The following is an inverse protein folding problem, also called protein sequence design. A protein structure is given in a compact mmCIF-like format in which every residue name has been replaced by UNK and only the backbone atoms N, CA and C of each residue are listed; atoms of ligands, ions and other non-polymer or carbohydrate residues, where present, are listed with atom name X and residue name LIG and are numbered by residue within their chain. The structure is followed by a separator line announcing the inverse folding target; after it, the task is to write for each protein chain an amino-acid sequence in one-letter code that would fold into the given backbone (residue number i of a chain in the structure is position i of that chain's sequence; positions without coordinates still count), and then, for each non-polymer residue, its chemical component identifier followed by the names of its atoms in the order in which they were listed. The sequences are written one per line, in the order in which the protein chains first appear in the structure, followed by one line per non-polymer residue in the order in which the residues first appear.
data_IF_959777082386
#
_entry.id   IF_959777082386
#
_cell.length_a   1.000
_cell.length_b   1.000
_cell.length_c   1.000
_cell.angle_alpha   90.00
_cell.angle_beta   90.00
_cell.angle_gamma   90.00
#
_symmetry.space_group_name_H-M   'P 1'
#
loop_
_entity.id
_entity.type
_entity.pdbx_description
1 polymer ?
#
# COMPACT_ATOMS: atom_id res chain seq x y z
N UNK A 1 -17.17 -14.74 -15.43
CA UNK A 1 -16.27 -15.64 -15.93
C UNK A 1 -14.85 -15.25 -15.19
N UNK A 2 -14.26 -16.67 -14.42
CA UNK A 2 -13.35 -16.52 -14.07
C UNK A 2 -12.11 -16.61 -14.84
N UNK A 3 -11.84 -15.75 -15.70
CA UNK A 3 -10.98 -15.40 -16.60
C UNK A 3 -9.64 -15.68 -15.71
N UNK A 4 -8.77 -17.20 -16.74
CA UNK A 4 -7.58 -17.56 -16.15
C UNK A 4 -6.44 -16.51 -17.48
N UNK A 5 -6.96 -16.42 -18.25
CA UNK A 5 -5.77 -15.68 -19.16
C UNK A 5 -5.36 -14.36 -19.04
N UNK A 6 -3.97 -14.26 -19.23
CA UNK A 6 -3.21 -13.22 -19.49
C UNK A 6 -3.44 -12.30 -20.44
N UNK A 7 -3.81 -10.73 -20.42
CA UNK A 7 -3.69 -9.88 -20.88
C UNK A 7 -2.57 -9.57 -20.94
N UNK A 8 -1.63 -9.35 -22.04
CA UNK A 8 -0.42 -9.10 -21.92
C UNK A 8 -0.73 -7.39 -23.00
N UNK A 9 -0.12 -6.11 -22.78
CA UNK A 9 -0.52 -4.86 -23.52
C UNK A 9 0.49 -4.04 -23.78
N UNK A 10 1.08 -4.35 -24.56
CA UNK A 10 2.38 -3.76 -24.91
C UNK A 10 1.58 -2.74 -25.91
N UNK A 11 1.83 -1.44 -25.89
CA UNK A 11 1.24 0.04 -26.03
C UNK A 11 -0.30 0.02 -27.51
N UNK A 12 -0.43 -1.47 -26.37
CA UNK A 12 -2.48 -1.74 -26.51
C UNK A 12 -3.36 -1.02 -25.65
N UNK A 13 -4.76 -1.30 -26.37
CA UNK A 13 -5.67 -0.93 -25.78
C UNK A 13 -6.70 -2.30 -25.03
N UNK A 14 -6.87 -2.35 -24.06
CA UNK A 14 -7.90 -3.03 -23.41
C UNK A 14 -8.68 -2.23 -23.48
N UNK A 15 -10.29 -2.85 -24.41
CA UNK A 15 -11.36 -1.86 -24.46
C UNK A 15 -12.66 -2.38 -24.00
N UNK A 16 -13.00 -1.98 -22.86
CA UNK A 16 -14.21 -2.67 -22.46
C UNK A 16 -15.57 -2.02 -22.90
N UNK A 17 -15.35 -0.73 -23.31
CA UNK A 17 -16.69 0.47 -23.79
C UNK A 17 -17.54 -0.22 -24.32
N UNK A 18 -17.49 -1.11 -24.80
CA UNK A 18 -18.85 -1.65 -26.04
C UNK A 18 -19.19 -3.24 -25.28
N UNK A 19 -18.93 -3.55 -24.12
CA UNK A 19 -19.11 -4.52 -23.22
C UNK A 19 -20.39 -4.39 -22.34
N UNK A 20 -21.74 -5.76 -22.91
CA UNK A 20 -22.60 -5.20 -21.76
C UNK A 20 -22.51 -4.95 -20.47
N UNK A 21 -23.52 -4.27 -19.87
CA UNK A 21 -23.55 -3.54 -18.62
C UNK A 21 -24.04 -4.48 -17.22
N UNK A 22 -23.19 -5.78 -17.10
CA UNK A 22 -23.14 -6.13 -15.94
C UNK A 22 -21.30 -6.45 -15.40
N UNK A 23 -21.35 -6.46 -13.80
CA UNK A 23 -20.42 -5.31 -13.55
C UNK A 23 -18.89 -5.61 -13.48
N UNK A 24 -18.48 -6.76 -14.02
CA UNK A 24 -17.10 -7.14 -13.46
C UNK A 24 -16.54 -7.80 -14.31
N UNK A 25 -15.34 -7.58 -14.97
CA UNK A 25 -14.59 -8.25 -16.11
C UNK A 25 -13.68 -9.08 -14.91
N UNK A 26 -13.24 -10.42 -15.22
CA UNK A 26 -12.31 -10.96 -14.65
C UNK A 26 -11.45 -11.48 -15.39
N UNK A 27 -10.08 -11.18 -15.44
CA UNK A 27 -8.76 -11.77 -15.87
C UNK A 27 -7.54 -12.48 -15.12
N UNK A 28 -6.77 -13.31 -15.94
CA UNK A 28 -5.73 -14.36 -14.95
C UNK A 28 -5.09 -13.46 -14.39
N UNK A 29 -4.34 -12.49 -15.26
CA UNK A 29 -3.56 -11.32 -14.91
C UNK A 29 -3.02 -10.60 -15.83
N UNK A 30 -2.38 -9.27 -15.66
CA UNK A 30 -2.55 -7.76 -16.37
C UNK A 30 -1.07 -7.74 -16.38
N UNK A 31 -0.59 -7.36 -17.34
CA UNK A 31 0.93 -6.88 -18.07
C UNK A 31 0.90 -6.24 -19.03
N UNK A 32 2.40 -5.67 -18.83
CA UNK A 32 2.48 -4.07 -20.36
C UNK A 32 2.39 -2.73 -19.57
N UNK A 33 2.67 -2.08 -20.45
CA UNK A 33 2.36 -0.85 -20.77
C UNK A 33 1.57 0.18 -21.45
N UNK A 34 0.12 -0.43 -22.12
CA UNK A 34 -0.84 -0.06 -22.68
C UNK A 34 -1.55 0.35 -21.86
N UNK A 35 -2.99 0.89 -22.26
CA UNK A 35 -3.86 1.26 -21.82
C UNK A 35 -5.31 0.05 -21.58
N UNK A 36 -6.21 0.45 -20.40
CA UNK A 36 -6.97 -0.42 -19.65
C UNK A 36 -8.05 0.84 -19.38
N UNK A 37 -9.77 0.61 -20.35
CA UNK A 37 -10.41 1.22 -20.11
C UNK A 37 -11.63 0.82 -19.64
N UNK A 38 -11.73 1.23 -18.70
CA UNK A 38 -13.25 0.62 -17.52
C UNK A 38 -14.28 1.29 -17.37
N UNK A 39 -14.40 2.05 -18.72
CA UNK A 39 -16.29 3.12 -18.85
C UNK A 39 -16.66 2.20 -20.05
N UNK A 40 -18.29 2.44 -20.32
CA UNK A 40 -18.98 1.79 -21.26
C UNK A 40 -19.94 3.06 -21.77
N UNK A 41 -20.19 2.80 -22.96
CA UNK A 41 -21.31 4.01 -23.59
C UNK A 41 -22.59 3.73 -22.80
N UNK A 42 -23.21 5.13 -22.55
CA UNK A 42 -24.14 5.25 -21.53
C UNK A 42 -24.11 5.37 -20.08
N UNK A 43 -23.02 5.54 -19.93
CA UNK A 43 -22.31 5.89 -18.34
C UNK A 43 -22.87 4.71 -17.21
N UNK A 44 -21.86 3.68 -17.88
CA UNK A 44 -21.85 2.50 -17.18
C UNK A 44 -20.21 2.49 -16.91
N UNK A 45 -19.56 1.79 -15.50
CA UNK A 45 -18.48 1.51 -15.33
C UNK A 45 -18.35 0.23 -15.41
N UNK A 46 -16.87 -0.06 -15.01
CA UNK A 46 -17.21 -1.96 -15.11
C UNK A 46 -15.74 -1.98 -14.02
N UNK A 47 -16.24 -3.15 -13.12
CA UNK A 47 -15.06 -3.55 -12.34
C UNK A 47 -14.12 -4.11 -12.83
N UNK A 48 -12.94 -4.43 -12.80
CA UNK A 48 -11.66 -4.98 -13.31
C UNK A 48 -11.42 -6.15 -11.91
N UNK A 49 -11.55 -7.49 -12.32
CA UNK A 49 -10.68 -8.55 -11.22
C UNK A 49 -9.23 -8.95 -11.76
N UNK A 50 -8.27 -8.80 -11.59
CA UNK A 50 -6.64 -9.93 -12.06
C UNK A 50 -6.45 -10.51 -10.67
N UNK A 51 -5.28 -11.37 -11.17
CA UNK A 51 -4.29 -12.46 -10.60
C UNK A 51 -5.31 -13.84 -10.08
N UNK A 52 -6.35 -14.18 -10.79
CA UNK A 52 -6.92 -15.39 -11.40
C UNK A 52 -5.98 -16.62 -11.43
N UNK A 53 -4.95 -16.69 -12.48
CA UNK A 53 -3.74 -17.67 -12.32
C UNK A 53 -2.32 -17.47 -11.79
N UNK A 54 -2.84 -16.32 -10.34
CA UNK A 54 -1.62 -16.54 -9.75
C UNK A 54 0.08 -15.87 -10.16
N UNK A 55 -0.36 -15.52 -11.45
CA UNK A 55 1.48 -15.08 -11.74
C UNK A 55 1.53 -13.58 -10.68
N UNK A 56 2.66 -13.02 -10.96
CA UNK A 56 3.30 -11.92 -10.80
C UNK A 56 3.39 -11.16 -12.07
N UNK A 57 2.67 -9.93 -12.32
CA UNK A 57 2.97 -9.32 -13.14
C UNK A 57 3.51 -7.70 -12.84
N UNK A 58 3.83 -6.98 -13.75
CA UNK A 58 3.82 -5.71 -13.34
C UNK A 58 3.48 -4.83 -14.79
N UNK A 59 2.68 -3.96 -14.45
CA UNK A 59 1.56 -3.57 -15.10
C UNK A 59 2.19 -1.43 -15.04
N UNK A 60 2.86 -1.06 -16.28
CA UNK A 60 3.09 0.00 -16.29
C UNK A 60 2.20 1.29 -16.85
N UNK A 61 1.60 0.60 -17.63
CA UNK A 61 0.27 1.26 -18.08
C UNK A 61 -0.40 2.11 -17.10
N UNK A 62 -1.64 2.50 -18.45
CA UNK A 62 -2.98 3.41 -17.38
C UNK A 62 -3.97 2.63 -17.38
N UNK A 63 -4.89 2.64 -16.07
CA UNK A 63 -5.80 2.17 -16.44
C UNK A 63 -6.99 3.33 -15.94
N UNK A 64 -7.88 3.57 -17.45
CA UNK A 64 -8.76 4.63 -17.15
C UNK A 64 -10.18 4.05 -16.79
N UNK A 65 -10.44 5.11 -15.66
CA UNK A 65 -12.24 5.13 -14.97
C UNK A 65 -12.80 6.22 -16.09
N UNK A 66 -13.93 6.34 -16.07
CA UNK A 66 -14.79 7.24 -16.44
C UNK A 66 -14.98 7.99 -15.32
N UNK A 67 -14.82 9.62 -14.86
CA UNK A 67 -15.19 10.39 -13.84
C UNK A 67 -14.55 9.70 -12.99
N UNK A 68 -13.36 9.40 -12.47
CA UNK A 68 -12.74 8.34 -11.34
C UNK A 68 -14.02 6.76 -10.56
N UNK A 69 -14.63 6.47 -11.68
CA UNK A 69 -15.09 4.95 -11.71
C UNK A 69 -14.38 3.87 -11.85
N UNK A 70 -14.64 2.68 -11.53
CA UNK A 70 -14.43 1.24 -12.08
C UNK A 70 -13.37 0.98 -11.00
N UNK A 71 -13.34 -0.12 -10.59
CA UNK A 71 -12.88 -0.76 -9.22
C UNK A 71 -11.86 -1.84 -9.80
N UNK A 72 -10.50 -1.87 -9.73
CA UNK A 72 -9.54 -2.32 -9.76
C UNK A 72 -9.78 -3.42 -8.35
N UNK A 73 -9.85 -4.42 -8.86
CA UNK A 73 -9.66 -6.01 -7.83
C UNK A 73 -8.74 -6.86 -7.94
N UNK A 74 -7.61 -7.13 -7.35
CA UNK A 74 -6.27 -7.70 -6.81
C UNK A 74 -6.61 -8.97 -5.90
N UNK A 75 -6.53 -10.27 -6.59
CA UNK A 75 -6.93 -11.70 -6.25
C UNK A 75 -5.66 -13.03 -6.08
N UNK A 76 -5.93 -13.75 -5.88
CA UNK A 76 -4.64 -14.87 -5.85
C UNK A 76 -3.50 -14.48 -5.44
N UNK A 77 -2.38 -15.39 -5.33
CA UNK A 77 -1.27 -15.46 -4.59
C UNK A 77 -0.19 -14.62 -5.06
N UNK A 78 0.26 -14.30 -6.52
CA UNK A 78 0.82 -13.62 -6.97
C UNK A 78 0.70 -12.10 -6.76
N UNK A 79 2.24 -11.47 -7.11
CA UNK A 79 1.73 -9.96 -6.87
C UNK A 79 2.04 -9.28 -8.17
N UNK A 80 0.77 -7.96 -8.29
CA UNK A 80 0.78 -6.83 -9.10
C UNK A 80 1.50 -5.78 -9.07
N UNK A 81 2.55 -5.61 -9.83
CA UNK A 81 3.47 -3.93 -9.60
C UNK A 81 2.55 -3.12 -10.69
N UNK A 82 2.06 -2.40 -10.05
CA UNK A 82 1.47 -0.83 -10.69
C UNK A 82 2.35 0.37 -10.98
N UNK A 83 3.46 0.82 -12.07
CA UNK A 83 4.13 1.39 -12.58
C UNK A 83 3.49 2.87 -13.13
N UNK A 84 2.19 2.66 -13.68
CA UNK A 84 1.84 3.43 -14.22
C UNK A 84 0.75 4.52 -13.48
N UNK A 85 0.42 5.75 -13.69
CA UNK A 85 -0.52 6.82 -13.26
C UNK A 85 -1.88 6.36 -13.52
N UNK A 86 -2.30 5.48 -12.80
CA UNK A 86 -3.78 5.50 -12.92
C UNK A 86 -5.33 5.98 -12.43
N UNK A 87 -6.21 5.84 -13.33
CA UNK A 87 -7.52 7.02 -13.14
C UNK A 87 -8.62 6.23 -12.98
N UNK A 88 -8.76 5.04 -12.51
CA UNK A 88 -9.62 4.16 -12.53
C UNK A 88 -10.22 4.94 -10.96
N UNK A 89 -11.50 4.36 -10.28
CA UNK A 89 -12.47 4.98 -8.75
C UNK A 89 -11.54 3.87 -7.69
N UNK A 90 -10.54 3.54 -7.62
CA UNK A 90 -10.39 2.91 -6.80
C UNK A 90 -9.32 1.62 -6.50
N UNK A 91 -8.61 1.20 -5.71
CA UNK A 91 -8.39 -0.42 -5.52
C UNK A 91 -8.31 -1.35 -4.57
N UNK A 92 -8.73 -2.91 -4.54
CA UNK A 92 -9.18 -3.54 -3.78
C UNK A 92 -8.69 -5.01 -3.81
N UNK A 93 -7.85 -5.24 -2.44
CA UNK A 93 -6.54 -6.23 -2.25
C UNK A 93 -7.09 -7.34 -1.15
N UNK A 94 -7.52 -8.06 -2.23
CA UNK A 94 -8.64 -9.49 -1.76
C UNK A 94 -7.25 -10.83 -1.57
N UNK A 95 -6.37 -10.73 -2.62
CA UNK A 95 -5.08 -11.58 -2.37
C UNK A 95 -3.68 -10.93 -2.89
N UNK A 96 -3.23 -11.72 -2.62
CA UNK A 96 -1.65 -11.36 -3.21
C UNK A 96 -0.80 -10.26 -2.68
N UNK A 97 -0.43 -9.68 -3.40
CA UNK A 97 0.45 -8.70 -3.22
C UNK A 97 0.04 -7.49 -4.44
N UNK A 98 0.28 -5.48 -4.06
CA UNK A 98 0.01 -5.38 -4.75
C UNK A 98 1.16 -3.87 -4.52
N UNK A 99 2.53 -3.91 -5.50
CA UNK A 99 3.37 -3.11 -5.15
C UNK A 99 3.30 -1.91 -6.61
N UNK A 100 3.37 -0.56 -5.76
CA UNK A 100 3.39 0.47 -6.17
C UNK A 100 5.21 0.97 -6.64
N UNK A 101 5.32 1.17 -7.83
CA UNK A 101 6.30 2.00 -8.37
C UNK A 101 6.29 2.72 -9.40
N UNK A 102 4.82 4.00 -9.20
CA UNK A 102 5.01 5.28 -10.23
C UNK A 102 5.77 5.99 -9.70
N UNK A 103 5.84 6.81 -10.42
CA UNK A 103 7.11 8.23 -10.33
C UNK A 103 6.35 9.76 -9.87
N UNK A 104 4.91 9.47 -10.15
CA UNK A 104 4.04 10.81 -10.65
C UNK A 104 2.47 9.92 -10.41
N UNK A 105 1.06 10.64 -10.18
CA UNK A 105 -0.14 10.42 -10.44
C UNK A 105 0.16 9.19 -8.90
N UNK A 106 -1.41 8.80 -9.33
CA UNK A 106 -1.71 7.57 -8.75
C UNK A 106 -1.62 6.26 -9.35
N UNK A 107 -0.49 5.59 -8.07
CA UNK A 107 -0.51 3.74 -8.89
C UNK A 107 -1.99 2.68 -8.46
N UNK A 108 -2.71 3.71 -8.15
CA UNK A 108 -4.04 2.95 -7.62
C UNK A 108 -5.36 3.61 -8.05
N UNK A 109 -5.47 4.20 -8.70
CA UNK A 109 -6.36 5.21 -9.18
C UNK A 109 -6.86 6.53 -8.40
N UNK A 110 -7.70 7.49 -8.74
CA UNK A 110 -8.53 8.34 -8.12
C UNK A 110 -8.97 8.26 -6.77
N UNK A 111 -9.93 6.86 -6.66
CA UNK A 111 -10.57 6.84 -5.25
C UNK A 111 -9.76 5.61 -4.34
N UNK A 112 -10.37 5.29 -3.09
CA UNK A 112 -10.01 4.54 -2.17
C UNK A 112 -9.59 3.38 -2.33
N UNK A 113 -8.13 2.76 -1.60
CA UNK A 113 -7.92 1.88 -1.80
C UNK A 113 -7.57 0.76 -0.28
N UNK A 114 -8.94 0.06 -0.57
CA UNK A 114 -8.86 -1.64 0.61
C UNK A 114 -8.18 -2.67 0.68
N UNK A 115 -7.38 -2.81 1.49
CA UNK A 115 -6.59 -3.60 1.79
C UNK A 115 -7.60 -4.81 2.70
N UNK A 116 -8.36 -5.96 2.27
CA UNK A 116 -9.01 -6.95 2.63
C UNK A 116 -8.33 -7.65 2.86
N UNK A 117 -7.61 -8.42 2.48
CA UNK A 117 -6.50 -9.14 2.55
C UNK A 117 -4.83 -9.62 1.72
N UNK A 118 -4.18 -9.72 2.31
CA UNK A 118 -2.88 -9.59 1.35
C UNK A 118 -1.86 -8.67 1.76
N UNK A 119 -1.45 -8.21 0.33
CA UNK A 119 -0.23 -6.76 0.90
C UNK A 119 -0.45 -5.89 -0.16
N UNK A 120 -0.29 -4.28 0.49
CA UNK A 120 -0.30 -2.96 -0.13
C UNK A 120 1.22 -2.60 0.05
N UNK A 121 2.29 -2.50 -1.08
CA UNK A 121 3.56 -1.86 -0.62
C UNK A 121 3.95 -1.52 -2.23
N UNK A 122 5.14 -1.26 -1.62
CA UNK A 122 5.71 -0.24 -2.89
C UNK A 122 6.69 0.82 -2.22
N UNK A 123 7.18 1.86 -3.21
CA UNK A 123 7.72 3.03 -3.36
C UNK A 123 7.02 4.44 -3.93
N UNK A 124 5.83 3.87 -4.58
CA UNK A 124 5.21 4.96 -5.08
C UNK A 124 4.00 5.87 -4.71
N UNK A 125 2.91 6.50 -5.09
CA UNK A 125 2.37 7.54 -4.58
C UNK A 125 0.78 7.11 -5.21
N UNK A 126 0.06 7.09 -3.67
CA UNK A 126 -1.49 6.61 -3.48
C UNK A 126 -1.96 8.14 -3.42
N UNK A 127 -2.74 8.76 -4.56
CA UNK A 127 -3.92 9.44 -3.67
C UNK A 127 -4.75 9.38 -3.16
N UNK A 128 -5.64 8.21 -3.28
CA UNK A 128 -6.58 7.94 -2.55
C UNK A 128 -6.72 7.09 -1.17
N UNK A 129 -7.73 7.43 0.10
CA UNK A 129 -7.10 6.62 1.40
C UNK A 129 -7.28 5.22 1.39
N UNK A 130 -6.14 5.11 2.23
CA UNK A 130 -6.03 3.66 2.78
C UNK A 130 -7.02 3.22 3.94
N UNK A 131 -7.52 2.00 3.56
CA UNK A 131 -7.79 1.31 4.69
C UNK A 131 -7.13 -0.21 4.77
N UNK A 132 -6.19 -0.45 5.71
CA UNK A 132 -5.43 -1.95 6.01
C UNK A 132 -6.51 -2.35 7.02
N UNK A 133 -6.88 -3.97 6.66
CA UNK A 133 -7.25 -4.50 7.35
C UNK A 133 -8.70 -4.74 7.70
N UNK A 134 -9.49 -3.79 6.48
CA UNK A 134 -10.87 -3.57 6.36
C UNK A 134 -11.96 -5.04 6.60
N UNK A 135 -11.36 -5.89 6.06
CA UNK A 135 -12.21 -7.20 6.49
C UNK A 135 -11.49 -7.97 7.48
N UNK A 136 -12.60 -7.92 8.58
CA UNK A 136 -12.21 -8.74 10.29
C UNK A 136 -11.95 -10.42 9.98
N UNK A 137 -10.97 -10.47 10.62
CA UNK A 137 -10.31 -11.93 10.68
C UNK A 137 -9.65 -12.25 9.39
N UNK A 138 -8.88 -11.18 8.41
CA UNK A 138 -8.07 -11.62 7.44
C UNK A 138 -6.77 -10.97 7.00
N UNK A 139 -5.80 -11.43 7.40
CA UNK A 139 -4.43 -11.00 7.80
C UNK A 139 -4.55 -9.37 6.22
N UNK A 140 -3.90 -8.32 6.37
CA UNK A 140 -4.12 -7.65 5.44
C UNK A 140 -2.48 -6.63 5.99
N UNK A 141 -1.64 -6.27 5.06
CA UNK A 141 -0.47 -6.00 5.08
C UNK A 141 -0.31 -4.40 4.64
N UNK A 142 0.26 -3.56 5.40
CA UNK A 142 1.12 -2.65 4.62
C UNK A 142 2.35 -2.63 4.88
N UNK A 143 3.17 -2.87 3.98
CA UNK A 143 4.71 -2.81 3.89
C UNK A 143 5.26 -1.55 3.15
N UNK A 144 6.27 -0.70 3.28
CA UNK A 144 6.50 0.40 2.43
C UNK A 144 8.05 -0.74 1.40
N UNK A 145 8.39 -0.14 0.41
CA UNK A 145 9.22 -0.83 0.02
C UNK A 145 8.37 -1.99 -0.74
N UNK A 146 9.53 -3.07 -1.01
CA UNK A 146 9.11 -4.40 -1.02
C UNK A 146 10.20 -5.53 0.23
N UNK A 147 9.45 -6.30 0.28
CA UNK A 147 10.28 -7.10 1.81
C UNK A 147 11.66 -7.41 1.89
N UNK A 148 12.44 -7.01 0.64
CA UNK A 148 13.83 -7.08 0.62
C UNK A 148 14.52 -5.64 0.51
N UNK A 149 13.93 -4.96 -0.40
CA UNK A 149 14.49 -3.39 0.01
C UNK A 149 13.65 -2.37 0.79
N UNK A 150 13.77 -1.47 1.33
CA UNK A 150 13.81 -0.50 2.23
C UNK A 150 13.15 0.58 1.17
N UNK A 151 12.15 1.54 2.18
CA UNK A 151 11.68 2.49 1.09
C UNK A 151 10.99 2.82 1.81
N UNK A 152 9.93 4.32 0.88
CA UNK A 152 9.07 5.15 0.98
C UNK A 152 7.62 4.86 0.52
N UNK A 153 6.84 4.49 1.34
CA UNK A 153 5.18 4.40 0.42
C UNK A 153 4.97 5.99 0.61
N UNK A 154 4.41 6.61 -0.28
CA UNK A 154 3.95 8.21 -0.20
C UNK A 154 2.14 8.32 -0.43
N UNK A 155 1.61 8.08 0.64
CA UNK A 155 -0.11 8.31 0.05
C UNK A 155 -0.71 9.93 0.41
N UNK A 156 -1.30 10.58 -0.45
CA UNK A 156 -1.49 11.75 -0.85
C UNK A 156 -2.82 12.23 0.28
N UNK A 157 -3.58 10.87 0.85
CA UNK A 157 -4.45 11.04 2.15
C UNK A 157 -4.71 10.71 3.17
N UNK A 158 -5.23 10.16 3.78
CA UNK A 158 -5.21 9.57 4.67
C UNK A 158 -4.86 7.90 5.01
N UNK A 159 -4.69 7.08 5.61
CA UNK A 159 -4.17 6.15 6.46
C UNK A 159 -5.14 5.71 7.84
N UNK A 160 -5.65 4.27 7.42
CA UNK A 160 -6.87 3.39 8.36
C UNK A 160 -5.96 2.50 8.75
N UNK A 161 -5.51 1.73 9.61
CA UNK A 161 -5.15 0.93 10.20
C UNK A 161 -6.16 -0.14 11.16
N UNK A 162 -6.78 -0.89 10.63
CA UNK A 162 -7.99 -1.67 11.57
C UNK A 162 -7.79 -3.40 11.13
N UNK A 163 -8.71 -3.86 12.46
CA UNK A 163 -9.07 -5.41 12.55
C UNK A 163 -7.53 -5.68 12.57
N UNK A 164 -7.20 -6.76 11.81
CA UNK A 164 -6.20 -7.67 12.00
C UNK A 164 -4.78 -7.05 11.20
N UNK A 165 -4.91 -5.48 10.75
CA UNK A 165 -3.92 -5.03 10.03
C UNK A 165 -2.37 -5.01 10.87
N UNK A 166 -1.17 -5.58 9.88
CA UNK A 166 -0.43 -5.18 10.05
C UNK A 166 0.47 -4.30 9.00
N UNK A 167 1.47 -3.62 10.15
CA UNK A 167 2.04 -2.45 9.19
C UNK A 167 3.59 -3.27 9.20
N UNK A 168 4.34 -3.70 8.49
CA UNK A 168 5.44 -4.51 8.40
C UNK A 168 5.81 -3.64 7.49
N UNK A 169 7.27 -3.13 8.89
CA UNK A 169 8.12 -2.45 8.87
C UNK A 169 9.87 -2.79 9.16
N UNK A 170 10.57 -2.19 8.41
CA UNK A 170 11.87 -2.22 8.85
C UNK A 170 12.67 -1.62 8.89
N UNK A 171 14.01 -1.56 9.55
CA UNK A 171 14.72 -0.18 10.02
C UNK A 171 16.40 -1.01 9.30
N UNK A 172 17.48 -0.48 9.00
CA UNK A 172 18.63 -0.55 8.82
C UNK A 172 19.31 0.51 9.77
N UNK A 173 19.94 -0.50 10.98
CA UNK A 173 20.60 0.62 11.88
C UNK A 173 22.64 1.04 11.36
N UNK A 174 22.67 -0.55 10.41
CA UNK A 174 23.99 -0.15 9.74
C UNK A 174 24.34 0.50 8.90
N UNK A 175 23.21 1.39 8.31
CA UNK A 175 22.64 2.43 7.13
C UNK A 175 22.25 3.56 7.72
N UNK A 176 21.58 3.52 8.88
CA UNK A 176 20.49 4.91 9.48
C UNK A 176 19.45 5.33 8.68
N UNK A 177 18.91 4.04 7.88
CA UNK A 177 17.68 3.84 6.98
C UNK A 177 16.84 3.36 7.35
N UNK A 178 15.37 3.51 6.85
CA UNK A 178 13.93 2.91 7.26
C UNK A 178 12.59 2.96 6.36
N UNK A 179 12.03 1.80 6.44
CA UNK A 179 10.87 2.16 5.69
C UNK A 179 10.18 3.06 6.14
N UNK A 180 8.96 4.19 5.51
CA UNK A 180 8.37 5.18 5.94
C UNK A 180 7.26 4.96 4.85
N UNK A 181 5.84 5.35 5.96
CA UNK A 181 4.57 5.62 5.21
C UNK A 181 4.81 7.30 5.28
N UNK A 182 4.50 8.08 4.11
CA UNK A 182 4.11 9.42 4.44
C UNK A 182 2.33 9.56 4.21
N UNK A 183 1.53 10.01 5.11
CA UNK A 183 0.07 10.11 4.62
C UNK A 183 0.00 11.39 5.78
N UNK A 184 -1.19 11.92 4.96
CA UNK A 184 -2.23 13.44 5.22
C UNK A 184 -3.01 12.93 6.22
N UNK A 185 -2.85 12.26 7.25
CA UNK A 185 -3.46 11.69 8.32
C UNK A 185 -3.31 9.98 8.49
N UNK A 186 -3.64 9.89 10.06
CA UNK A 186 -2.88 8.49 10.63
C UNK A 186 -3.75 7.77 11.63
N UNK A 187 -4.43 7.10 11.30
CA UNK A 187 -5.44 6.58 12.23
C UNK A 187 -5.65 5.00 12.34
N UNK A 188 -5.00 4.59 13.59
CA UNK A 188 -4.89 3.50 14.25
C UNK A 188 -6.08 2.73 15.23
N UNK A 189 -6.94 2.10 14.59
CA UNK A 189 -8.60 1.80 15.21
C UNK A 189 -8.02 0.47 15.69
N UNK A 190 -7.01 -0.61 15.30
CA UNK A 190 -6.37 -1.78 15.80
C UNK A 190 -5.19 -2.28 14.87
N UNK A 191 -4.92 -3.32 15.32
CA UNK A 191 -3.62 -3.83 14.44
C UNK A 191 -2.15 -4.28 14.91
N UNK A 192 -1.49 -4.37 14.15
CA UNK A 192 0.19 -4.48 14.76
C UNK A 192 0.99 -4.12 13.91
N UNK A 193 1.72 -3.76 14.43
CA UNK A 193 3.67 -3.34 13.66
C UNK A 193 4.39 -4.90 13.78
N UNK A 194 5.00 -5.05 12.50
CA UNK A 194 6.14 -5.86 12.79
C UNK A 194 7.24 -5.44 12.75
N UNK A 195 8.21 -5.30 13.31
CA UNK A 195 9.60 -4.20 13.20
C UNK A 195 10.84 -5.22 12.92
N UNK A 196 11.60 -5.05 12.55
CA UNK A 196 12.60 -5.89 11.92
C UNK A 196 14.06 -4.70 11.64
N UNK A 197 15.21 -5.08 12.20
CA UNK A 197 16.33 -4.27 11.75
C UNK A 197 17.06 -5.33 10.93
N UNK A 198 17.26 -4.91 9.75
CA UNK A 198 18.40 -5.73 8.66
C UNK A 198 19.53 -5.26 8.93
N UNK A 199 19.67 -4.08 9.93
CA UNK A 199 21.66 -3.35 10.23
C UNK A 199 21.69 -4.35 11.51
N UNK A 200 23.06 -4.13 11.95
CA UNK A 200 23.98 -4.90 13.13
C UNK A 200 24.77 -3.61 13.45
N UNK A 201 24.42 -2.58 13.40
CA UNK A 201 24.72 -1.25 14.04
C UNK A 201 24.25 -0.95 15.35
N UNK A 202 25.73 -0.35 16.07
CA UNK A 202 25.13 0.08 17.58
C UNK A 202 24.92 1.39 17.35
N UNK A 203 23.84 1.89 17.77
CA UNK A 203 23.58 4.01 17.27
C UNK A 203 23.70 4.40 18.47
N UNK A 204 23.96 5.53 18.17
CA UNK A 204 24.42 6.89 19.49
C UNK A 204 22.79 6.81 19.69
N UNK A 205 23.03 7.30 21.26
CA UNK A 205 21.63 7.45 21.44
C UNK A 205 20.99 9.03 21.05
N UNK A 206 19.89 8.99 20.87
CA UNK A 206 19.15 10.12 19.79
C UNK A 206 19.01 9.75 18.29
N UNK A 207 19.55 8.91 18.05
CA UNK A 207 19.62 8.19 16.26
C UNK A 207 17.63 7.92 16.47
N UNK A 208 17.15 8.62 15.69
CA UNK A 208 15.90 8.27 15.19
C UNK A 208 15.56 8.03 13.78
N UNK A 209 14.48 6.75 14.20
CA UNK A 209 13.90 6.43 12.66
C UNK A 209 12.36 7.10 12.65
N UNK A 210 12.22 7.49 11.62
CA UNK A 210 10.90 7.95 10.99
C UNK A 210 9.80 6.82 10.72
N UNK A 211 8.99 5.87 10.84
CA UNK A 211 8.19 4.98 10.48
C UNK A 211 6.72 5.29 10.01
N UNK A 212 6.18 6.27 10.74
CA UNK A 212 5.19 6.81 9.79
C UNK A 212 5.03 8.27 10.11
N UNK A 213 5.10 9.16 8.60
CA UNK A 213 5.40 10.70 8.45
C UNK A 213 3.94 11.35 8.56
N UNK A 214 3.25 11.88 9.52
CA UNK A 214 1.89 12.34 9.51
C UNK A 214 2.19 13.85 9.44
N UNK A 215 1.78 14.26 7.95
CA UNK A 215 1.96 15.28 7.02
C UNK A 215 0.51 16.14 7.22
N UNK A 216 -0.43 15.53 8.23
CA UNK A 216 -1.89 16.15 8.49
C UNK A 216 -1.12 17.43 10.07
N UNK A 217 -2.20 18.10 9.49
CA UNK A 217 -2.42 18.67 11.52
C UNK A 217 -2.32 18.37 12.61
N UNK A 218 -3.28 17.36 12.44
CA UNK A 218 -3.94 16.20 13.59
C UNK A 218 -2.88 15.70 14.30
N UNK A 219 -2.81 14.64 15.09
CA UNK A 219 -1.91 13.91 15.70
C UNK A 219 -2.57 12.61 15.20
N UNK A 220 -1.90 11.84 15.62
CA UNK A 220 -2.03 10.06 15.02
C UNK A 220 -3.16 9.82 16.00
N UNK A 221 -4.23 8.89 15.73
CA UNK A 221 -5.14 8.90 16.27
C UNK A 221 -5.09 7.26 16.68
N UNK A 222 -5.10 6.99 18.04
CA UNK A 222 -4.21 5.26 18.33
C UNK A 222 -2.85 5.29 18.43
N UNK A 223 -2.86 3.35 18.25
CA UNK A 223 -1.63 2.93 18.86
C UNK A 223 -2.07 1.87 17.99
N UNK A 224 -0.43 1.01 17.80
CA UNK A 224 -0.37 -0.38 17.54
C UNK A 224 -0.51 -1.18 18.68
N UNK A 225 -1.12 -2.25 18.67
CA UNK A 225 -1.50 -3.03 19.77
C UNK A 225 -0.35 -3.25 20.54
N UNK A 226 0.77 -3.70 19.83
CA UNK A 226 2.11 -4.21 20.68
C UNK A 226 3.00 -3.29 20.75
N UNK A 227 2.50 -1.85 20.20
CA UNK A 227 4.03 -1.11 20.46
C UNK A 227 2.78 0.42 20.96
N UNK A 228 2.80 0.52 22.27
CA UNK A 228 2.72 1.92 22.76
C UNK A 228 3.36 2.67 23.06
N UNK A 229 2.58 4.14 22.75
CA UNK A 229 3.90 5.32 22.98
C UNK A 229 4.32 4.85 24.29
N UNK A 230 5.12 6.17 24.28
CA UNK A 230 6.09 6.05 25.66
C UNK A 230 7.10 4.54 25.75
N UNK A 231 6.63 3.52 25.03
CA UNK A 231 7.71 2.18 25.54
C UNK A 231 8.52 2.35 25.04
N UNK A 232 9.30 1.13 25.36
CA UNK A 232 10.68 0.84 25.10
C UNK A 232 10.18 -0.52 23.99
N UNK A 233 11.15 -0.32 22.84
CA UNK A 233 11.38 -1.99 22.10
C UNK A 233 12.82 -1.79 21.54
N UNK A 234 13.05 -3.25 21.81
CA UNK A 234 14.49 -3.75 21.49
C UNK A 234 14.92 -4.08 20.38
N UNK A 235 15.78 -4.19 19.23
CA UNK A 235 15.55 -4.54 17.83
C UNK A 235 17.08 -4.69 17.67
N UNK A 236 17.80 -5.59 17.17
CA UNK A 236 19.12 -5.87 17.57
C UNK A 236 19.73 -6.02 18.33
N UNK A 237 20.72 -4.69 18.24
CA UNK A 237 21.62 -4.14 19.56
C UNK A 237 20.81 -3.03 20.29
N UNK A 238 19.95 -2.52 20.06
CA UNK A 238 19.75 -1.42 19.74
C UNK A 238 18.10 -1.13 20.60
N UNK A 239 18.37 -0.27 22.17
CA UNK A 239 16.85 0.32 22.84
C UNK A 239 16.21 1.08 22.15
N UNK A 240 15.28 1.32 21.76
CA UNK A 240 14.38 2.16 21.19
C UNK A 240 13.09 3.17 22.06
N UNK A 241 12.97 4.02 22.11
CA UNK A 241 12.09 5.07 22.94
C UNK A 241 11.02 5.06 21.67
N UNK A 242 9.56 4.54 21.67
CA UNK A 242 8.48 4.67 20.87
C UNK A 242 7.83 6.46 21.32
N UNK A 243 7.49 6.78 19.89
CA UNK A 243 7.10 8.41 20.39
C UNK A 243 6.22 8.30 18.97
N UNK A 244 4.68 8.47 19.41
CA UNK A 244 3.92 8.40 18.20
C UNK A 244 3.46 10.45 17.98
N UNK A 245 4.38 11.32 18.96
CA UNK A 245 4.33 12.86 18.43
C UNK A 245 6.06 13.13 18.62
N UNK A 246 6.20 12.36 17.74
CA UNK A 246 7.81 12.54 17.15
C UNK A 246 7.65 13.74 16.22
N UNK A 247 9.23 13.24 15.27
CA UNK A 247 9.52 13.94 14.29
C UNK A 247 8.74 15.74 14.66
N UNK A 248 8.37 16.05 13.65
CA UNK A 248 7.18 17.71 14.08
C UNK A 248 6.25 17.46 15.08
N UNK A 249 6.16 16.73 15.56
CA UNK A 249 4.70 16.72 16.43
C UNK A 249 3.50 15.79 16.42
N UNK A 250 4.08 15.03 15.52
CA UNK A 250 2.57 14.00 15.38
C UNK A 250 3.40 12.88 14.50
N UNK A 251 4.44 11.96 14.56
CA UNK A 251 5.11 11.32 13.76
C UNK A 251 4.93 10.12 14.76
N UNK A 252 4.90 8.67 14.01
CA UNK A 252 5.69 7.22 14.54
C UNK A 252 7.10 7.65 14.48
N UNK A 253 7.94 7.28 15.71
CA UNK A 253 9.40 7.63 15.49
C UNK A 253 9.70 6.55 16.99
N UNK A 254 10.93 5.58 16.35
CA UNK A 254 12.13 5.25 17.23
C UNK A 254 13.13 5.79 17.49
N UNK A 255 13.69 6.21 18.95
CA UNK A 255 14.66 7.22 19.26
C UNK A 255 15.44 6.31 19.83
N UNK A 256 16.67 5.80 19.97
CA UNK A 256 17.98 5.20 20.20
C UNK A 256 17.69 5.53 21.77
N UNK A 257 17.54 4.91 22.70
CA UNK A 257 17.96 5.06 24.16
C UNK A 257 19.87 5.28 24.55
N UNK A 258 19.66 5.58 26.03
CA UNK A 258 21.41 5.40 25.94
C UNK A 258 21.60 3.65 26.21
N UNK A 259 22.87 3.58 25.65
CA UNK A 259 23.38 1.99 25.68
C UNK A 259 23.27 1.07 27.14
#
# INVERSE_FOLDING_TARGET
MNGNGTVSQTNGVLDLTQHAPTPTLAIGSLEGNGEVLLYSVGYQFHDLIVGGNNLSTTFGGVIHGFNGQGTLYKRGRGTLTLAGSNLHGGTVIDGGAVLTRNTAGSATGLGPVTVNRGKLGGTGIIAGAVTVGAKPGSPATLTPGNSSTLGTLTLQSSVTFSGTAIYDCAINSARIDSDKVIAQGVTIQSGQISLVDNGTGVLPAGTTFTLLDNTSAAPISGNFQNLLDQSTVTLSHNAYRVSYEGGDGNDLTLTVLSP
#
